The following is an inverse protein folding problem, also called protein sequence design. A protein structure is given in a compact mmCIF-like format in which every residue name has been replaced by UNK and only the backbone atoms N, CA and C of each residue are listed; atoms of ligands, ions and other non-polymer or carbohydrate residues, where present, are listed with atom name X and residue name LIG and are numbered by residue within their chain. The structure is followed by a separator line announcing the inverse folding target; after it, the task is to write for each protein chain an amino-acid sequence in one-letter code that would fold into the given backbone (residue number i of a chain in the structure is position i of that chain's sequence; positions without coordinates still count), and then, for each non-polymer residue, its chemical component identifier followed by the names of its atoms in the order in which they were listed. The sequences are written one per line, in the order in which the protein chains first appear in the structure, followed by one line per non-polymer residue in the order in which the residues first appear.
data_IF_750469934573
#
_entry.id   IF_750469934573
#
_cell.length_a   1.000
_cell.length_b   1.000
_cell.length_c   1.000
_cell.angle_alpha   90.00
_cell.angle_beta   90.00
_cell.angle_gamma   90.00
#
_symmetry.space_group_name_H-M   'P 1'
#
loop_
_entity.id
_entity.type
_entity.pdbx_description
1 polymer ?
#
# COMPACT_ATOMS: atom_id res chain seq x y z
N UNK A 1 7.43 -23.37 14.89
CA UNK A 1 6.79 -22.24 14.04
C UNK A 1 7.91 -21.58 13.85
N UNK A 2 8.66 -21.38 12.75
CA UNK A 2 9.72 -20.44 12.04
C UNK A 2 9.62 -18.67 12.38
N UNK A 3 10.73 -18.62 13.07
CA UNK A 3 10.84 -17.49 13.41
C UNK A 3 10.85 -16.50 12.39
N UNK A 4 9.69 -15.43 11.89
CA UNK A 4 10.10 -14.48 10.69
C UNK A 4 10.87 -14.20 11.08
N UNK A 5 12.66 -13.80 10.09
CA UNK A 5 13.64 -13.01 10.30
C UNK A 5 13.01 -11.75 10.20
N UNK A 6 13.20 -11.40 10.83
CA UNK A 6 12.79 -9.74 11.51
C UNK A 6 14.51 -9.18 10.16
N UNK A 7 13.59 -8.51 9.53
CA UNK A 7 14.14 -7.83 7.96
C UNK A 7 14.95 -6.45 8.49
N UNK A 8 16.23 -6.30 8.93
CA UNK A 8 16.97 -5.09 9.63
C UNK A 8 16.75 -4.18 8.44
N UNK A 9 17.27 -3.11 8.74
CA UNK A 9 17.37 -2.32 7.28
C UNK A 9 19.24 -2.74 6.82
N UNK A 10 19.37 -2.76 5.94
CA UNK A 10 20.90 -2.97 5.29
C UNK A 10 21.53 -1.49 4.81
N UNK A 11 21.53 -0.57 5.30
CA UNK A 11 22.56 0.69 4.98
C UNK A 11 23.08 0.39 3.74
N UNK A 12 23.00 1.41 2.80
CA UNK A 12 23.32 1.59 1.49
C UNK A 12 22.79 1.14 0.38
N UNK A 13 22.01 -0.70 1.07
CA UNK A 13 20.99 -1.55 0.23
C UNK A 13 19.72 -1.29 -0.27
N UNK A 14 19.19 -1.11 1.35
CA UNK A 14 17.62 -0.66 0.97
C UNK A 14 17.10 -0.38 3.10
N UNK A 15 16.31 0.46 2.47
CA UNK A 15 15.77 0.75 3.56
C UNK A 15 14.26 0.23 4.23
N UNK A 16 13.85 0.22 5.39
CA UNK A 16 12.99 -0.54 5.96
C UNK A 16 11.49 0.31 6.08
N UNK A 17 10.80 0.30 5.22
CA UNK A 17 9.60 1.28 5.96
C UNK A 17 8.23 0.19 6.01
N UNK A 18 6.90 1.25 6.44
CA UNK A 18 5.48 0.90 7.13
C UNK A 18 4.88 1.91 6.14
N UNK A 19 3.92 1.57 5.86
CA UNK A 19 2.58 2.26 5.29
C UNK A 19 1.20 1.95 5.61
N UNK A 20 0.32 2.98 6.11
CA UNK A 20 -0.61 2.95 6.80
C UNK A 20 -1.67 3.88 5.36
N UNK A 21 -2.61 3.00 5.17
CA UNK A 21 -3.38 3.79 4.75
C UNK A 21 -4.70 4.00 5.41
N UNK A 22 -5.31 5.45 5.39
CA UNK A 22 -7.13 5.75 6.46
C UNK A 22 -7.56 6.26 5.12
N UNK A 23 -8.97 5.73 4.93
CA UNK A 23 -9.55 6.75 4.50
C UNK A 23 -10.47 8.12 4.96
N UNK A 24 -10.16 9.25 4.73
CA UNK A 24 -10.73 10.64 5.36
C UNK A 24 -12.07 11.04 4.79
N UNK A 25 -12.94 10.03 4.13
CA UNK A 25 -14.30 10.46 3.35
C UNK A 25 -15.48 10.23 4.05
N UNK A 26 -16.27 10.80 3.64
CA UNK A 26 -18.08 10.28 4.12
C UNK A 26 -19.00 8.98 3.47
N UNK A 27 -18.17 8.93 2.24
CA UNK A 27 -18.78 7.94 1.68
C UNK A 27 -18.68 6.34 1.97
N UNK A 28 -20.00 5.96 1.80
CA UNK A 28 -20.10 4.49 2.01
C UNK A 28 -19.07 3.46 1.25
N UNK A 29 -17.76 3.22 1.65
CA UNK A 29 -16.77 2.66 0.50
C UNK A 29 -16.11 1.27 1.10
N UNK A 30 -16.04 0.13 0.79
CA UNK A 30 -14.93 -0.47 1.00
C UNK A 30 -13.54 -0.38 0.44
N UNK A 31 -11.84 -0.64 0.63
CA UNK A 31 -11.11 -1.09 0.46
C UNK A 31 -11.11 -2.26 -0.20
N UNK A 32 -11.09 -1.98 -1.87
CA UNK A 32 -10.56 -3.65 -2.95
C UNK A 32 -9.46 -4.20 -2.96
N UNK A 33 -8.38 -3.06 -2.93
CA UNK A 33 -7.05 -2.92 -3.26
C UNK A 33 -5.91 -1.96 -2.85
N UNK A 34 -5.17 -2.56 -2.54
CA UNK A 34 -3.68 -1.50 -2.54
C UNK A 34 -2.29 -2.17 -3.19
N UNK A 35 -1.93 -1.66 -4.22
CA UNK A 35 -0.80 -1.87 -4.77
C UNK A 35 0.35 -1.10 -4.32
N UNK A 36 1.51 -1.19 -4.16
CA UNK A 36 2.86 -0.68 -4.17
C UNK A 36 3.89 -0.68 -4.79
N UNK A 37 4.29 -0.07 -5.72
CA UNK A 37 5.54 -0.44 -6.25
C UNK A 37 6.61 0.96 -6.54
N UNK A 38 7.74 0.15 -6.78
CA UNK A 38 9.12 1.31 -7.02
C UNK A 38 9.89 0.97 -8.22
N UNK A 39 10.36 2.36 -8.23
CA UNK A 39 10.98 2.30 -9.48
C UNK A 39 12.31 1.50 -9.35
N UNK A 40 13.49 1.74 -10.43
CA UNK A 40 14.44 0.72 -10.36
C UNK A 40 15.70 1.68 -11.41
N UNK A 41 16.34 1.95 -11.32
CA UNK A 41 17.38 2.44 -11.97
C UNK A 41 18.11 1.23 -13.32
N UNK A 42 17.83 0.09 -12.98
CA UNK A 42 18.33 -0.94 -13.81
C UNK A 42 17.36 -1.42 -14.68
N UNK A 43 15.67 -1.01 -14.51
CA UNK A 43 14.78 -1.23 -15.38
C UNK A 43 14.27 0.08 -15.67
N UNK A 44 13.05 -0.40 -16.97
CA UNK A 44 12.43 0.53 -17.46
C UNK A 44 10.55 0.32 -16.78
N UNK A 45 10.74 -0.73 -16.19
CA UNK A 45 9.52 -1.00 -15.59
C UNK A 45 9.67 -1.03 -13.43
N UNK A 46 8.41 -0.91 -13.56
CA UNK A 46 8.11 -0.40 -11.34
C UNK A 46 7.92 -1.69 -11.08
N UNK A 47 8.54 -2.04 -10.01
CA UNK A 47 9.08 -3.34 -9.28
C UNK A 47 7.95 -3.07 -7.88
N UNK A 48 7.15 -4.39 -8.17
CA UNK A 48 6.16 -4.49 -6.97
C UNK A 48 6.69 -4.63 -5.93
N UNK A 49 6.25 -4.05 -4.43
CA UNK A 49 6.56 -4.32 -2.99
C UNK A 49 5.59 -5.73 -2.81
N UNK A 50 4.10 -5.22 -2.53
CA UNK A 50 3.15 -5.90 -2.19
C UNK A 50 1.88 -5.13 -2.90
N UNK A 51 1.12 -5.96 -3.06
CA UNK A 51 -0.48 -5.80 -3.41
C UNK A 51 -1.44 -6.46 -1.91
N UNK A 52 -2.53 -5.49 -1.36
CA UNK A 52 -3.11 -6.06 -0.56
C UNK A 52 -4.36 -5.89 -1.05
N UNK A 53 -4.96 -7.32 -1.24
CA UNK A 53 -6.46 -7.30 -1.55
C UNK A 53 -7.37 -7.14 -0.36
N UNK A 54 -8.54 -6.39 -0.32
CA UNK A 54 -9.69 -6.50 0.80
C UNK A 54 -10.54 -7.53 0.43
N UNK A 55 -10.00 -9.18 0.58
CA UNK A 55 -10.42 -10.25 0.23
C UNK A 55 -11.77 -10.58 1.59
N UNK A 56 -13.30 -9.94 0.81
CA UNK A 56 -14.13 -9.95 1.96
C UNK A 56 -14.69 -9.12 2.73
N UNK A 57 -14.27 -9.09 3.75
CA UNK A 57 -14.17 -8.04 4.91
C UNK A 57 -13.46 -6.70 5.93
N UNK A 58 -12.61 -6.60 4.64
CA UNK A 58 -12.40 -5.51 5.29
C UNK A 58 -13.62 -3.57 4.74
N UNK A 59 -14.21 -4.24 5.72
CA UNK A 59 -15.12 -2.84 5.92
C UNK A 59 -14.67 -1.78 6.51
N UNK A 60 -14.82 -0.68 6.09
CA UNK A 60 -13.81 0.49 6.42
C UNK A 60 -15.14 1.11 7.25
N UNK A 61 -14.80 0.90 8.71
CA UNK A 61 -15.44 2.20 9.62
C UNK A 61 -15.16 3.43 9.26
N UNK A 62 -16.33 4.05 9.08
CA UNK A 62 -16.24 5.83 9.22
C UNK A 62 -15.88 5.98 9.85
N UNK A 63 -14.83 7.20 10.51
CA UNK A 63 -14.54 7.91 11.53
C UNK A 63 -13.48 6.73 12.64
N UNK A 64 -12.90 5.89 12.02
CA UNK A 64 -12.19 4.91 13.08
C UNK A 64 -10.94 5.62 12.49
N UNK A 65 -10.39 5.47 13.75
CA UNK A 65 -8.53 5.95 13.88
C UNK A 65 -8.06 5.19 13.58
N UNK A 66 -8.28 3.70 13.31
CA UNK A 66 -7.66 2.42 12.65
C UNK A 66 -7.57 2.38 11.36
N UNK A 67 -6.20 2.25 10.68
CA UNK A 67 -5.73 2.12 9.66
C UNK A 67 -6.62 1.14 8.64
N UNK A 68 -7.21 1.85 7.41
CA UNK A 68 -7.40 0.63 6.68
C UNK A 68 -7.27 -0.47 6.52
N UNK A 69 -5.58 -0.60 5.68
CA UNK A 69 -4.43 -1.19 5.77
C UNK A 69 -3.48 -0.36 6.58
N UNK A 70 -2.47 -1.65 7.23
CA UNK A 70 -1.05 -1.35 8.19
C UNK A 70 -0.17 -1.99 7.21
N UNK A 71 0.67 -2.28 6.31
CA UNK A 71 1.98 -3.21 6.10
C UNK A 71 3.33 -2.57 6.76
N UNK A 72 3.48 -3.60 7.33
CA UNK A 72 5.16 -3.11 7.98
C UNK A 72 6.30 -4.02 7.25
N UNK A 73 7.36 -3.24 7.24
CA UNK A 73 8.40 -4.21 7.09
C UNK A 73 9.03 -4.49 5.51
N UNK A 74 8.21 -3.65 4.40
CA UNK A 74 8.80 -3.80 3.57
C UNK A 74 10.11 -2.91 2.92
N UNK A 75 11.15 -3.49 2.38
CA UNK A 75 12.29 -3.32 1.89
C UNK A 75 12.39 -2.13 0.95
N UNK A 76 12.58 -1.26 0.56
CA UNK A 76 12.65 -0.28 -0.51
C UNK A 76 14.41 0.35 -0.50
N UNK A 77 14.91 -0.15 -1.93
CA UNK A 77 16.14 0.30 -2.51
C UNK A 77 16.60 1.33 -2.25
N UNK A 78 17.49 1.66 -1.53
CA UNK A 78 18.11 3.35 -1.39
C UNK A 78 18.51 3.69 -3.01
N UNK A 79 18.12 3.07 -4.20
CA UNK A 79 18.55 4.06 -5.23
C UNK A 79 16.91 3.81 -5.83
N UNK A 80 16.20 3.53 -5.08
CA UNK A 80 14.82 4.08 -5.89
C UNK A 80 14.33 5.19 -5.65
N UNK A 81 13.95 6.29 -6.73
CA UNK A 81 13.86 7.41 -6.44
C UNK A 81 12.22 7.99 -6.21
N UNK A 82 11.28 7.14 -6.65
CA UNK A 82 9.52 7.09 -7.05
C UNK A 82 9.05 5.52 -6.10
N UNK A 83 8.05 6.08 -5.17
CA UNK A 83 7.28 4.95 -4.48
C UNK A 83 6.19 5.30 -5.31
N UNK A 84 5.68 4.48 -5.89
CA UNK A 84 3.72 4.40 -6.44
C UNK A 84 3.18 3.67 -5.54
N UNK A 85 2.26 4.83 -5.47
CA UNK A 85 1.16 4.16 -4.14
C UNK A 85 -0.28 3.60 -5.25
N UNK A 86 -0.98 2.73 -5.52
CA UNK A 86 -2.34 2.87 -5.95
C UNK A 86 -3.55 2.28 -5.05
N UNK A 87 -4.49 3.01 -4.98
CA UNK A 87 -5.58 2.98 -4.06
C UNK A 87 -6.50 2.39 -4.87
N UNK A 88 -7.77 0.92 -4.47
CA UNK A 88 -8.85 1.36 -5.17
C UNK A 88 -9.65 1.08 -4.16
N UNK A 89 -11.02 1.68 -4.06
CA UNK A 89 -12.26 1.56 -3.55
C UNK A 89 -13.17 1.31 -4.18
N UNK A 90 -13.90 0.57 -3.56
CA UNK A 90 -15.37 0.24 -4.03
C UNK A 90 -16.91 1.06 -3.30
N UNK A 91 -17.62 1.36 -4.01
CA UNK A 91 -18.73 1.67 -3.41
C UNK A 91 -19.74 0.73 -2.84
N UNK A 92 -20.79 0.48 -1.65
CA UNK A 92 -21.25 0.11 -1.38
C UNK A 92 -22.40 -0.18 -2.10
N UNK A 93 -22.59 1.17 -1.97
CA UNK A 93 -24.24 1.33 -2.42
C UNK A 93 -24.59 1.01 -4.08
N UNK A 94 -23.70 0.81 -4.82
CA UNK A 94 -23.19 0.30 -6.43
C UNK A 94 -22.01 -0.18 -6.15
N UNK A 95 -21.96 -1.90 -6.53
CA UNK A 95 -20.92 -2.62 -6.31
C UNK A 95 -20.22 -3.12 -7.35
N UNK A 96 -20.62 -2.43 -8.21
CA UNK A 96 -20.02 -2.02 -9.81
C UNK A 96 -19.09 -0.62 -10.26
N UNK A 97 -19.61 0.59 -9.30
CA UNK A 97 -18.95 1.59 -9.48
C UNK A 97 -17.39 1.02 -8.10
N UNK A 98 -15.90 1.32 -8.80
CA UNK A 98 -14.75 1.31 -8.36
C UNK A 98 -13.62 2.71 -8.56
N UNK A 99 -13.20 3.20 -7.79
CA UNK A 99 -12.77 4.29 -7.60
C UNK A 99 -11.26 4.55 -7.65
N UNK A 100 -10.41 4.61 -8.40
CA UNK A 100 -9.03 4.49 -8.17
C UNK A 100 -8.16 5.63 -8.02
N UNK A 101 -7.04 5.83 -6.84
CA UNK A 101 -6.25 6.77 -6.53
C UNK A 101 -4.34 6.44 -7.04
N UNK A 102 -3.84 7.19 -7.12
CA UNK A 102 -2.93 7.15 -7.16
C UNK A 102 -1.77 8.13 -6.47
N UNK A 103 -0.60 7.81 -5.89
CA UNK A 103 -0.25 8.64 -5.44
C UNK A 103 1.55 8.24 -5.51
N UNK A 104 2.33 9.48 -6.08
CA UNK A 104 3.31 9.05 -6.03
C UNK A 104 4.33 9.95 -5.12
N UNK A 105 5.34 9.18 -4.03
CA UNK A 105 6.12 10.04 -3.18
C UNK A 105 7.77 9.60 -3.57
N UNK A 106 8.06 11.06 -3.78
CA UNK A 106 9.97 11.14 -4.01
C UNK A 106 10.78 10.98 -2.60
N UNK A 107 11.47 10.47 -2.84
CA UNK A 107 12.66 10.68 -1.80
C UNK A 107 13.74 12.03 -1.88
#
# INVERSE_FOLDING_TARGET
MPKSEELEPKPEVYNIYSMDVTYIGDEDIKLDRVEVYRDDPSTSYDIELFTATGDGDLVIEKNSEQPSIGHQNFPISTKATELKVIITWKSESDGSRKYKEEFTFKQ
#
